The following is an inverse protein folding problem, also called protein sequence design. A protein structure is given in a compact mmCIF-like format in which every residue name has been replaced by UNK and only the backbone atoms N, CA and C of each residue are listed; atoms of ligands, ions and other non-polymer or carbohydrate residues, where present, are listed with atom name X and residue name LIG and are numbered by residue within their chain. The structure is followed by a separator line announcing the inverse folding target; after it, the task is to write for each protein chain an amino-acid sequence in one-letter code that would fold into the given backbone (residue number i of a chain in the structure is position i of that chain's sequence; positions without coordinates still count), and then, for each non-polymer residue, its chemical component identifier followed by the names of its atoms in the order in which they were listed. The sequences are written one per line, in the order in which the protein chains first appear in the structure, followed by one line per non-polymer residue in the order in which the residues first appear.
data_IF_545487680191
#
_entry.id   IF_545487680191
#
_cell.length_a   1.000
_cell.length_b   1.000
_cell.length_c   1.000
_cell.angle_alpha   90.00
_cell.angle_beta   90.00
_cell.angle_gamma   90.00
#
_symmetry.space_group_name_H-M   'P 1'
#
loop_
_entity.id
_entity.type
_entity.pdbx_description
1 polymer ?
#
# COMPACT_ATOMS: atom_id res chain seq x y z
N UNK A 1 -8.11 -50.33 -21.71
CA UNK A 1 -6.59 -49.35 -21.38
C UNK A 1 -6.51 -48.48 -22.16
N UNK A 2 -6.89 -47.78 -23.57
CA UNK A 2 -7.02 -46.69 -23.77
C UNK A 2 -7.97 -45.44 -23.04
N UNK A 3 -8.95 -46.14 -22.65
CA UNK A 3 -10.26 -45.07 -22.10
C UNK A 3 -9.82 -44.46 -20.47
N UNK A 4 -8.92 -45.16 -19.61
CA UNK A 4 -8.42 -44.95 -18.37
C UNK A 4 -7.10 -43.65 -19.10
N UNK A 5 -6.34 -43.82 -19.99
CA UNK A 5 -5.62 -42.99 -20.13
C UNK A 5 -6.02 -41.86 -20.72
N UNK A 6 -7.20 -41.81 -21.73
CA UNK A 6 -7.67 -40.07 -22.11
C UNK A 6 -8.60 -39.69 -21.32
N UNK A 7 -8.85 -40.14 -19.79
CA UNK A 7 -9.54 -39.92 -18.56
C UNK A 7 -8.35 -38.91 -17.74
N UNK A 8 -7.31 -39.61 -17.68
CA UNK A 8 -5.91 -39.10 -16.94
C UNK A 8 -5.32 -37.84 -17.65
N UNK A 9 -5.39 -38.17 -18.76
CA UNK A 9 -4.62 -36.63 -19.86
C UNK A 9 -5.75 -35.55 -19.53
N UNK A 10 -6.98 -35.75 -19.95
CA UNK A 10 -7.67 -34.74 -19.85
C UNK A 10 -7.98 -34.25 -18.50
N UNK A 11 -8.03 -35.06 -17.35
CA UNK A 11 -7.88 -34.00 -15.78
C UNK A 11 -6.59 -33.69 -15.97
N UNK A 12 -5.03 -33.93 -16.33
CA UNK A 12 -3.96 -32.96 -16.39
C UNK A 12 -4.56 -31.80 -17.23
N UNK A 13 -4.81 -32.01 -17.89
CA UNK A 13 -4.79 -30.66 -18.87
C UNK A 13 -6.22 -29.76 -18.14
N UNK A 14 -6.83 -29.83 -17.70
CA UNK A 14 -8.10 -28.91 -17.08
C UNK A 14 -7.12 -28.82 -15.52
N UNK A 15 -6.32 -29.42 -15.03
CA UNK A 15 -5.64 -29.10 -13.94
C UNK A 15 -4.82 -27.97 -14.01
N UNK A 16 -3.75 -28.14 -14.98
CA UNK A 16 -3.10 -27.15 -15.33
C UNK A 16 -3.61 -25.94 -16.05
N UNK A 17 -4.45 -25.89 -16.61
CA UNK A 17 -5.36 -24.57 -16.91
C UNK A 17 -5.89 -23.71 -15.81
N UNK A 18 -7.01 -24.76 -14.62
CA UNK A 18 -7.04 -24.39 -13.52
C UNK A 18 -5.79 -23.86 -12.92
N UNK A 19 -4.80 -24.41 -12.75
CA UNK A 19 -3.91 -23.26 -11.95
C UNK A 19 -2.79 -22.04 -12.32
N UNK A 20 -3.04 -22.32 -13.93
CA UNK A 20 -2.55 -21.23 -14.36
C UNK A 20 -3.35 -19.23 -14.29
N UNK A 21 -4.84 -19.78 -14.09
CA UNK A 21 -5.36 -18.62 -14.25
C UNK A 21 -5.90 -17.95 -12.91
N UNK A 22 -5.16 -18.54 -11.92
CA UNK A 22 -4.78 -18.31 -9.80
C UNK A 22 -3.82 -17.04 -10.13
N UNK A 23 -2.58 -17.60 -10.77
CA UNK A 23 -1.76 -16.95 -10.92
C UNK A 23 -1.75 -15.66 -11.16
N UNK A 24 -2.29 -15.11 -12.14
CA UNK A 24 -2.14 -13.59 -13.12
C UNK A 24 -3.33 -12.35 -11.88
N UNK A 25 -3.92 -12.90 -10.90
CA UNK A 25 -4.97 -12.28 -10.13
C UNK A 25 -3.92 -11.84 -8.87
N UNK A 26 -2.69 -12.27 -8.63
CA UNK A 26 -2.03 -12.13 -7.21
C UNK A 26 -1.51 -10.40 -7.87
N UNK A 27 -1.16 -9.61 -8.70
CA UNK A 27 -0.56 -8.60 -8.81
C UNK A 27 -1.21 -7.53 -8.72
N UNK A 28 -2.21 -7.65 -8.57
CA UNK A 28 -3.49 -6.55 -8.69
C UNK A 28 -3.43 -5.76 -7.08
N UNK A 29 -2.19 -4.95 -6.84
CA UNK A 29 -2.33 -3.93 -5.75
C UNK A 29 -4.00 -3.97 -5.61
N UNK A 30 -4.37 -4.68 -4.34
CA UNK A 30 -5.67 -3.93 -3.92
C UNK A 30 -5.82 -2.53 -3.40
N UNK A 31 -7.21 -1.57 -4.62
CA UNK A 31 -7.13 -1.06 -4.41
C UNK A 31 -7.74 -0.45 -2.74
N UNK A 32 -7.30 0.09 -2.32
CA UNK A 32 -7.05 0.85 -0.97
C UNK A 32 -7.94 2.34 -1.71
N UNK A 33 -9.26 2.16 -1.41
CA UNK A 33 -10.16 2.98 -2.19
C UNK A 33 -9.71 4.53 -1.69
N UNK A 34 -9.68 5.28 -2.95
CA UNK A 34 -9.54 6.61 -3.55
C UNK A 34 -8.35 7.23 -2.36
N UNK A 35 -7.99 7.13 -1.10
CA UNK A 35 -6.71 7.87 -0.21
C UNK A 35 -5.87 7.11 0.05
N UNK A 36 -4.43 7.31 -0.54
CA UNK A 36 -3.41 6.65 0.03
C UNK A 36 -2.78 7.77 0.94
N UNK A 37 -2.10 7.15 2.10
CA UNK A 37 -1.65 7.82 3.14
C UNK A 37 -0.51 7.24 3.08
N UNK A 38 0.42 8.09 3.27
CA UNK A 38 2.22 7.50 3.43
C UNK A 38 2.42 8.39 5.02
N UNK A 39 3.24 7.65 5.54
CA UNK A 39 3.97 8.00 6.81
C UNK A 39 5.74 8.35 6.59
N UNK A 40 6.26 9.02 7.52
CA UNK A 40 7.51 9.04 7.94
C UNK A 40 7.91 9.77 9.30
N UNK A 41 9.20 8.96 9.56
CA UNK A 41 9.44 9.42 10.93
C UNK A 41 10.47 10.71 10.75
N UNK A 42 10.45 11.31 11.40
CA UNK A 42 11.53 12.51 11.57
C UNK A 42 12.80 12.15 10.85
N UNK A 43 13.23 12.84 10.03
CA UNK A 43 14.47 12.80 9.69
C UNK A 43 15.09 11.49 8.60
N UNK A 44 13.62 10.73 8.18
CA UNK A 44 13.17 9.91 7.41
C UNK A 44 12.79 10.56 6.11
N UNK A 45 13.24 10.58 4.69
CA UNK A 45 12.34 11.11 3.53
C UNK A 45 11.03 10.10 3.29
N UNK A 46 9.97 10.92 3.00
CA UNK A 46 8.77 10.50 2.51
C UNK A 46 8.83 10.30 1.17
N UNK A 47 8.19 9.27 0.42
CA UNK A 47 8.35 8.72 -1.03
C UNK A 47 6.70 9.01 -1.24
N UNK A 48 5.76 9.74 -2.12
CA UNK A 48 4.82 9.28 -2.61
C UNK A 48 4.71 8.86 -4.38
N UNK A 49 4.16 8.26 -4.11
CA UNK A 49 3.59 7.03 -5.51
C UNK A 49 2.43 6.74 -5.55
N UNK A 50 2.02 7.40 -7.40
CA UNK A 50 0.30 7.11 -7.58
C UNK A 50 0.68 6.02 -8.91
N UNK A 51 -0.16 4.62 -9.42
CA UNK A 51 -0.40 4.01 -10.12
C UNK A 51 -0.24 4.68 -11.38
N UNK A 52 0.13 4.08 -12.73
CA UNK A 52 0.00 4.66 -14.38
C UNK A 52 0.41 6.18 -14.71
N UNK A 53 -0.89 6.77 -14.93
CA UNK A 53 -0.46 7.89 -14.93
C UNK A 53 -1.21 9.02 -14.01
N UNK A 54 -1.62 8.52 -12.89
CA UNK A 54 -1.97 9.48 -11.97
C UNK A 54 -1.01 10.46 -11.40
N UNK A 55 -1.92 11.62 -11.01
CA UNK A 55 -0.74 12.99 -10.43
C UNK A 55 -1.23 12.43 -8.35
N UNK A 56 -0.28 13.11 -8.07
CA UNK A 56 -0.38 13.09 -6.58
C UNK A 56 -1.21 14.12 -6.14
N UNK A 57 -2.38 14.63 -5.37
CA UNK A 57 -3.03 14.94 -4.77
C UNK A 57 -3.26 14.94 -3.67
N UNK A 58 -2.60 16.03 -2.74
CA UNK A 58 -2.65 16.58 -1.49
C UNK A 58 -3.82 16.45 -0.81
N UNK A 59 -4.61 15.82 -0.13
CA UNK A 59 -5.74 16.06 0.72
C UNK A 59 -5.73 16.66 1.98
N UNK A 60 -4.30 16.15 2.60
CA UNK A 60 -4.37 16.37 4.25
C UNK A 60 -2.84 16.01 4.15
N UNK A 61 -2.14 16.91 5.09
CA UNK A 61 -0.74 16.37 5.27
C UNK A 61 -0.34 17.18 7.22
N UNK A 62 0.09 16.47 7.87
CA UNK A 62 -0.16 17.20 9.19
C UNK A 62 2.11 16.97 9.64
N UNK A 63 2.73 17.76 9.86
CA UNK A 63 4.31 17.64 10.24
C UNK A 63 3.68 17.98 11.86
N UNK A 64 4.22 16.93 12.67
CA UNK A 64 3.93 17.03 13.64
C UNK A 64 3.68 15.39 14.41
N UNK A 65 3.00 15.35 15.58
CA UNK A 65 2.50 14.52 16.52
C UNK A 65 1.52 14.46 16.54
N UNK A 66 0.34 13.21 16.22
CA UNK A 66 -1.16 12.94 17.04
C UNK A 66 -1.14 11.36 18.07
N UNK A 67 -0.40 10.72 17.50
CA UNK A 67 -0.29 9.48 18.43
C UNK A 67 0.88 9.02 18.95
N UNK A 68 0.98 8.54 20.15
CA UNK A 68 2.15 8.29 21.09
C UNK A 68 2.46 7.04 20.73
N UNK A 69 2.37 6.20 19.93
CA UNK A 69 3.00 4.88 19.38
C UNK A 69 3.54 4.91 17.64
N UNK A 70 3.08 6.23 16.91
CA UNK A 70 3.95 6.30 15.57
C UNK A 70 5.40 6.80 16.27
N UNK A 71 6.41 6.37 15.17
CA UNK A 71 7.57 6.52 15.45
C UNK A 71 8.07 6.65 16.89
N UNK A 72 8.63 5.73 17.24
CA UNK A 72 8.66 5.31 18.71
C UNK A 72 10.37 6.24 19.01
N UNK A 73 10.41 6.56 20.39
CA UNK A 73 11.65 7.70 20.79
C UNK A 73 11.52 7.52 21.95
N UNK A 74 12.25 8.51 22.61
CA UNK A 74 12.16 8.85 24.16
C UNK A 74 10.63 9.10 24.49
N UNK A 75 10.39 8.51 25.69
CA UNK A 75 9.26 9.05 26.32
C UNK A 75 8.66 10.26 26.40
N UNK A 76 9.83 11.18 26.96
CA UNK A 76 9.71 13.25 27.02
C UNK A 76 8.96 13.17 25.60
N UNK A 77 9.48 12.81 24.31
CA UNK A 77 9.48 13.10 23.23
C UNK A 77 7.90 13.09 22.75
N UNK A 78 7.30 11.84 23.41
CA UNK A 78 6.36 11.01 22.49
C UNK A 78 5.00 11.65 23.45
N UNK A 79 5.22 12.42 24.83
CA UNK A 79 4.07 12.30 25.29
C UNK A 79 3.02 14.01 24.91
N UNK A 80 4.01 14.13 24.17
CA UNK A 80 2.79 15.60 23.22
C UNK A 80 2.34 14.94 21.63
N UNK A 81 1.19 14.42 22.05
CA UNK A 81 0.17 14.20 21.11
C UNK A 81 -1.05 15.31 20.32
N UNK A 82 -0.36 16.44 20.97
CA UNK A 82 -0.67 17.86 20.41
C UNK A 82 -0.13 18.46 19.71
N UNK A 83 0.48 17.78 18.30
CA UNK A 83 1.74 18.43 18.05
C UNK A 83 0.99 18.79 16.73
N UNK A 84 1.37 19.69 16.14
CA UNK A 84 0.24 20.05 15.10
C UNK A 84 0.99 21.44 13.88
N UNK A 85 1.44 21.44 11.96
CA UNK A 85 2.05 22.19 11.82
C UNK A 85 1.04 22.11 10.51
N UNK A 86 0.40 23.59 10.64
CA UNK A 86 -0.63 23.30 9.31
C UNK A 86 -0.52 24.35 8.41
N UNK A 87 0.83 24.77 8.08
CA UNK A 87 1.89 24.72 7.10
C UNK A 87 2.00 23.59 6.29
N UNK A 88 2.24 22.81 6.76
CA UNK A 88 2.79 21.18 6.19
C UNK A 88 1.55 20.56 5.02
N UNK A 89 0.44 21.34 4.96
CA UNK A 89 -0.79 21.07 3.88
C UNK A 89 0.04 21.66 2.91
N UNK A 90 0.37 23.09 2.54
CA UNK A 90 0.94 24.07 1.48
C UNK A 90 2.55 23.47 0.99
N UNK A 91 3.20 23.00 2.41
CA UNK A 91 4.54 22.28 1.66
C UNK A 91 4.04 21.65 0.88
N UNK A 92 3.34 20.39 1.65
CA UNK A 92 3.54 19.13 0.31
C UNK A 92 2.76 19.39 -0.93
N UNK A 93 1.69 19.94 -0.92
CA UNK A 93 1.22 20.49 -1.95
C UNK A 93 1.86 21.14 -2.85
N UNK A 94 2.74 21.90 -2.56
CA UNK A 94 3.87 22.54 -3.95
C UNK A 94 5.07 22.09 -4.14
N UNK A 95 5.41 20.44 -3.29
CA UNK A 95 7.44 20.22 -3.74
C UNK A 95 6.59 19.08 -4.50
#
# INVERSE_FOLDING_TARGET
MARLAAVLWSLCITAVLVTSATQGLSRAGLPFGLMRRELACEGYPIELRCPGSDVIMVENANYGRTDDKICDADPFQMENVQCYLPDAFKIMSQR
#
